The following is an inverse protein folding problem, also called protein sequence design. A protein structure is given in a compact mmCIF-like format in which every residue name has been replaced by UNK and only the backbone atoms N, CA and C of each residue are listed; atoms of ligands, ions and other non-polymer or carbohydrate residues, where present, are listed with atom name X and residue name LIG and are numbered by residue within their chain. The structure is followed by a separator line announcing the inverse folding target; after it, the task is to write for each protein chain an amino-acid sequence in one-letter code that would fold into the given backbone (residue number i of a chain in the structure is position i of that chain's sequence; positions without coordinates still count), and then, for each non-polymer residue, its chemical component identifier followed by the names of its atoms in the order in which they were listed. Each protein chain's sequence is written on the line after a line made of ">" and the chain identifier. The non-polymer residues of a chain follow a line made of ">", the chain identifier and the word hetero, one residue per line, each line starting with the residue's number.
data_IF_302827214490
#
_entry.id   IF_302827214490
#
_cell.length_a   1.000
_cell.length_b   1.000
_cell.length_c   1.000
_cell.angle_alpha   90.00
_cell.angle_beta   90.00
_cell.angle_gamma   90.00
#
_symmetry.space_group_name_H-M   'P 1'
#
loop_
_entity.id
_entity.type
_entity.pdbx_description
1 polymer ?
#
# COMPACT_ATOMS: atom_id res chain seq x y z
N UNK A 1 -2.17 0.69 -16.59
CA UNK A 1 -2.04 -0.15 -15.47
C UNK A 1 -0.46 -1.05 -15.32
N UNK A 2 0.40 -0.63 -15.02
CA UNK A 2 1.38 -1.24 -14.92
C UNK A 2 1.72 -2.08 -13.90
N UNK A 3 1.25 -3.45 -13.94
CA UNK A 3 1.80 -5.07 -13.22
C UNK A 3 2.90 -4.96 -12.72
N UNK A 4 2.75 -5.81 -11.10
CA UNK A 4 3.91 -6.08 -10.24
C UNK A 4 4.86 -6.18 -10.81
N UNK A 5 5.90 -5.49 -9.99
CA UNK A 5 7.31 -5.50 -10.32
C UNK A 5 7.92 -7.01 -9.56
N UNK A 6 8.92 -7.48 -10.53
CA UNK A 6 9.81 -8.56 -9.64
C UNK A 6 10.00 -8.51 -8.16
N UNK A 7 10.60 -9.34 -7.44
CA UNK A 7 10.98 -9.63 -6.38
C UNK A 7 11.87 -8.63 -5.86
N UNK A 8 11.62 -7.31 -4.88
CA UNK A 8 12.67 -6.87 -4.10
C UNK A 8 11.91 -6.10 -2.73
N UNK A 9 12.71 -7.04 -1.76
CA UNK A 9 12.08 -6.83 -0.59
C UNK A 9 11.76 -5.93 0.21
N UNK A 10 13.08 -5.21 0.27
CA UNK A 10 13.06 -3.60 1.23
C UNK A 10 12.61 -2.28 0.82
N UNK A 11 13.29 -2.47 -1.10
CA UNK A 11 11.65 -1.07 -1.44
C UNK A 11 10.69 -1.47 -1.75
N UNK A 12 10.02 -2.71 -2.13
CA UNK A 12 8.38 -3.51 -1.75
C UNK A 12 7.96 -3.47 -0.78
N UNK A 13 8.32 -3.34 0.82
CA UNK A 13 7.90 -3.26 1.73
C UNK A 13 7.91 -1.78 2.28
N UNK A 14 8.60 -0.91 1.80
CA UNK A 14 8.35 0.80 1.83
C UNK A 14 7.37 1.31 1.39
N UNK A 15 7.58 0.58 -0.20
CA UNK A 15 6.69 1.46 -1.22
C UNK A 15 5.35 0.92 -0.87
N UNK A 16 5.03 0.00 -0.70
CA UNK A 16 3.45 -0.41 -0.53
C UNK A 16 3.02 0.35 0.79
N UNK A 17 3.71 0.72 1.72
CA UNK A 17 3.19 1.19 3.00
C UNK A 17 3.16 2.99 2.32
N UNK A 18 4.06 3.43 1.64
CA UNK A 18 4.40 4.42 1.30
C UNK A 18 2.88 5.00 -0.21
N UNK A 19 2.38 3.77 -0.75
CA UNK A 19 1.70 4.25 -1.70
C UNK A 19 -0.02 3.79 -1.30
N UNK A 20 0.10 3.16 -0.34
CA UNK A 20 -1.44 2.90 0.51
C UNK A 20 -1.96 4.14 0.88
N UNK A 21 -3.32 4.34 -0.15
CA UNK A 21 -4.20 5.51 0.12
C UNK A 21 -5.10 5.26 -1.10
N UNK A 22 -6.02 6.23 -0.82
CA UNK A 22 -7.06 6.56 -2.15
C UNK A 22 -6.90 6.15 -3.69
N UNK A 23 -7.36 5.84 -4.50
CA UNK A 23 -6.59 5.29 -5.46
C UNK A 23 -7.99 5.97 -6.70
N UNK A 24 -9.05 5.99 -6.15
CA UNK A 24 -10.09 6.82 -6.56
C UNK A 24 -11.00 7.00 -5.77
N UNK A 25 -12.01 8.08 -5.52
CA UNK A 25 -12.28 9.04 -4.69
C UNK A 25 -13.84 7.59 -3.90
N UNK A 26 -13.57 7.48 -2.94
CA UNK A 26 -14.25 6.34 -1.95
C UNK A 26 -13.37 5.19 -2.28
N UNK A 27 -12.54 4.92 -3.37
CA UNK A 27 -11.52 3.48 -3.23
C UNK A 27 -10.33 3.60 -2.63
N UNK A 28 -9.93 2.32 -2.08
CA UNK A 28 -8.52 2.50 -1.28
C UNK A 28 -8.21 1.64 -1.43
N UNK A 29 -6.87 1.19 -1.69
CA UNK A 29 -5.63 0.03 -2.25
C UNK A 29 -5.18 0.08 -0.84
N UNK A 30 -4.85 -0.89 -0.34
CA UNK A 30 -3.70 -1.20 0.95
C UNK A 30 -3.21 -2.91 0.59
N UNK A 31 -2.01 -2.59 1.23
CA UNK A 31 -1.17 -4.27 1.00
C UNK A 31 -0.80 -4.51 -0.57
N UNK A 32 -0.82 -6.11 -0.81
CA UNK A 32 -0.15 -6.35 -2.04
C UNK A 32 -1.32 -5.69 -2.73
N UNK A 33 -2.35 -5.63 -2.86
CA UNK A 33 -3.22 -4.14 -4.13
C UNK A 33 -2.41 -3.27 -4.56
N UNK A 34 -1.94 -2.87 -3.74
CA UNK A 34 -1.26 -1.51 -3.69
C UNK A 34 -0.11 -1.72 -5.01
N UNK A 35 0.68 -3.10 -5.19
CA UNK A 35 1.75 -3.20 -6.03
C UNK A 35 1.57 -3.41 -7.73
N UNK A 36 0.14 -3.81 -7.68
CA UNK A 36 -0.11 -4.26 -8.81
C UNK A 36 -1.09 -2.49 -9.47
N UNK A 37 -1.36 -1.73 -8.42
CA UNK A 37 -1.82 -0.62 -8.98
C UNK A 37 -1.00 0.35 -9.51
N UNK A 38 0.51 0.37 -8.94
CA UNK A 38 1.34 1.17 -8.90
C UNK A 38 2.61 0.56 -9.58
N UNK A 39 2.40 -0.57 -10.04
CA UNK A 39 3.81 -1.33 -10.73
C UNK A 39 4.79 -1.42 -9.69
N UNK A 40 4.67 -1.77 -8.08
CA UNK A 40 5.38 -2.02 -7.71
C UNK A 40 6.17 -3.32 -7.36
N UNK A 41 7.53 -3.40 -6.68
CA UNK A 41 8.44 -4.47 -6.45
C UNK A 41 7.27 -5.19 -5.46
N UNK A 42 7.13 -6.95 -5.20
CA UNK A 42 7.01 -7.85 -4.46
C UNK A 42 7.98 -7.84 -3.46
N UNK A 43 7.22 -8.20 -2.13
CA UNK A 43 8.40 -8.14 -0.66
C UNK A 43 8.57 -9.91 -0.45
N UNK A 44 7.87 -10.98 -1.18
CA UNK A 44 7.70 -11.97 -0.98
C UNK A 44 7.31 -12.48 0.70
N UNK A 45 7.68 -13.45 1.41
CA UNK A 45 7.38 -13.65 2.71
C UNK A 45 7.57 -13.19 3.81
N UNK A 46 7.04 -11.77 3.82
CA UNK A 46 7.41 -10.71 4.54
C UNK A 46 5.70 -9.88 4.98
N UNK A 47 5.50 -9.19 5.83
CA UNK A 47 3.82 -9.30 6.25
C UNK A 47 4.14 -7.79 6.85
N UNK A 48 5.26 -7.66 7.02
CA UNK A 48 5.43 -5.83 8.25
C UNK A 48 4.22 -4.69 7.40
N UNK A 49 5.17 -4.61 5.84
CA UNK A 49 4.11 -3.86 5.31
C UNK A 49 2.73 -3.79 4.77
N UNK A 50 2.20 -5.08 4.84
CA UNK A 50 0.46 -5.34 5.13
C UNK A 50 0.20 -5.02 6.16
N UNK A 51 0.71 -5.09 7.25
CA UNK A 51 -0.17 -4.54 8.30
C UNK A 51 0.25 -2.99 8.73
N UNK A 52 1.18 -1.80 8.39
CA UNK A 52 1.69 -0.69 8.56
C UNK A 52 0.78 0.00 7.34
N UNK A 53 0.90 -0.66 6.24
CA UNK A 53 -0.50 0.47 5.14
C UNK A 53 -1.75 -0.22 5.56
N UNK A 54 -2.70 -1.38 6.28
CA UNK A 54 -3.59 -1.07 6.79
C UNK A 54 -4.02 0.20 8.10
N UNK A 55 -2.99 0.28 8.50
CA UNK A 55 -2.70 1.74 9.96
C UNK A 55 -2.38 2.37 9.37
N UNK A 56 -2.09 2.89 8.18
CA UNK A 56 -1.45 3.99 7.95
C UNK A 56 -2.72 4.62 7.25
N UNK A 57 -3.91 3.52 6.42
CA UNK A 57 -4.80 3.75 6.00
C UNK A 57 -6.44 4.47 7.01
N UNK A 58 -6.18 3.48 8.28
CA UNK A 58 -7.00 3.84 9.03
C UNK A 58 -6.56 5.34 9.46
N UNK A 59 -5.49 5.67 9.90
CA UNK A 59 -4.86 6.70 10.76
C UNK A 59 -5.81 8.10 9.85
N UNK A 60 -5.46 8.07 8.47
CA UNK A 60 -5.79 8.74 7.30
C UNK A 60 -7.40 9.21 7.34
N UNK A 61 -7.89 7.61 7.66
CA UNK A 61 -9.45 7.81 7.59
C UNK A 61 -9.98 8.49 9.08
N UNK A 62 -9.39 8.27 10.12
CA UNK A 62 -9.93 9.28 11.44
C UNK A 62 -9.18 10.51 11.73
N UNK A 63 -8.35 10.93 10.81
CA UNK A 63 -7.73 12.69 10.49
C UNK A 63 -8.91 13.33 9.65
N UNK A 64 -9.67 12.54 8.29
CA UNK A 64 -10.37 12.79 7.65
C UNK A 64 -11.97 12.93 8.31
N UNK A 65 -12.22 11.85 9.40
CA UNK A 65 -13.16 12.20 10.11
C UNK A 65 -13.63 13.11 11.07
N UNK A 66 -12.36 13.41 11.56
CA UNK A 66 -12.35 14.68 12.74
C UNK A 66 -12.28 16.33 12.03
N UNK A 67 -12.00 16.42 10.70
CA UNK A 67 -12.28 17.72 10.40
C UNK A 67 -13.24 18.13 10.01
#
# INVERSE_FOLDING_TARGET
>A
MEGMNPMYVNEGEEHVVNHTGEVYPGLVAAGMSVTETYGLARMGPTYGSMLFSGRKQLKSQQKKSKS
#
